data_IF_904757911862
#
_entry.id   IF_904757911862
#
_cell.length_a   1.000
_cell.length_b   1.000
_cell.length_c   1.000
_cell.angle_alpha   90.00
_cell.angle_beta   90.00
_cell.angle_gamma   90.00
#
_symmetry.space_group_name_H-M   'P 1'
#
loop_
_entity.id
_entity.type
_entity.pdbx_description
1 polymer ?
#
# COMPACT_ATOMS: atom_id res chain seq x y z
N UNK A 1 -12.24 12.10 1.44
CA UNK A 1 -11.30 12.73 0.12
C UNK A 1 -10.24 12.12 -0.21
N UNK A 2 -10.16 11.42 -0.91
CA UNK A 2 -8.47 11.23 -2.01
C UNK A 2 -8.11 12.15 -2.66
N UNK A 3 -7.13 11.84 -2.43
CA UNK A 3 -5.63 13.13 -2.98
C UNK A 3 -4.40 12.19 -2.68
N UNK A 4 -3.57 12.47 -3.59
CA UNK A 4 -2.03 12.27 -3.75
C UNK A 4 -1.12 12.37 -2.50
N UNK A 5 -0.66 11.42 -2.02
CA UNK A 5 0.43 11.71 -0.91
C UNK A 5 1.45 12.24 -1.05
N UNK A 6 2.03 12.84 0.34
CA UNK A 6 2.71 13.93 -0.11
C UNK A 6 3.94 13.75 1.09
N UNK A 7 5.21 13.39 0.84
CA UNK A 7 6.07 13.86 1.91
C UNK A 7 5.63 14.07 3.61
N UNK A 8 5.28 15.56 3.26
CA UNK A 8 4.34 15.93 4.58
C UNK A 8 3.31 14.76 5.67
N UNK A 9 3.10 14.07 4.68
CA UNK A 9 2.29 12.93 5.52
C UNK A 9 2.61 11.93 5.94
N UNK A 10 4.02 11.62 6.04
CA UNK A 10 4.95 10.51 6.21
C UNK A 10 4.05 10.50 8.52
N UNK A 11 4.74 11.31 8.55
CA UNK A 11 3.99 10.95 9.94
C UNK A 11 3.17 10.61 10.31
N UNK A 12 1.54 11.15 9.69
CA UNK A 12 0.17 10.43 9.89
C UNK A 12 -0.08 9.44 9.00
N UNK A 13 0.92 9.03 8.77
CA UNK A 13 0.62 7.60 7.45
C UNK A 13 1.45 7.06 8.06
N UNK A 14 2.67 6.90 9.10
CA UNK A 14 3.33 5.90 9.92
C UNK A 14 2.54 5.87 10.81
N UNK A 15 1.77 6.61 11.42
CA UNK A 15 1.21 6.55 12.67
C UNK A 15 -0.44 5.15 12.28
N UNK A 16 -0.50 5.26 11.12
CA UNK A 16 -1.85 4.90 10.65
C UNK A 16 -1.55 3.63 10.35
N UNK A 17 -0.16 2.80 9.70
CA UNK A 17 0.19 1.96 9.48
C UNK A 17 0.10 0.96 11.15
N UNK A 18 0.74 1.98 11.69
CA UNK A 18 0.97 1.06 13.40
C UNK A 18 -0.32 0.80 13.82
N UNK A 19 -1.93 1.17 13.51
CA UNK A 19 -3.05 1.48 14.17
C UNK A 19 -3.78 -0.01 13.24
N UNK A 20 -2.85 -0.74 12.26
CA UNK A 20 -3.52 -1.55 11.71
C UNK A 20 -2.70 -3.12 11.54
N UNK A 21 -3.32 -4.53 11.67
CA UNK A 21 -2.00 -5.41 12.16
C UNK A 21 -1.84 -6.08 11.08
N UNK A 22 -0.66 -6.36 10.63
CA UNK A 22 -0.10 -7.12 9.44
C UNK A 22 0.60 -6.47 8.46
N UNK A 23 1.23 -5.18 8.65
CA UNK A 23 1.61 -4.40 7.36
C UNK A 23 2.68 -4.80 6.93
N UNK A 24 3.54 -5.30 7.72
CA UNK A 24 4.81 -6.32 7.16
C UNK A 24 5.82 -4.92 6.88
N UNK A 25 5.83 -4.07 7.78
CA UNK A 25 6.85 -2.91 8.11
C UNK A 25 8.51 -3.20 7.95
N UNK A 26 9.73 -2.38 7.72
CA UNK A 26 11.01 -2.48 8.28
C UNK A 26 11.21 -1.18 8.59
N UNK A 27 12.94 -0.97 9.09
CA UNK A 27 13.28 0.29 9.46
C UNK A 27 13.75 0.79 8.26
N UNK A 28 13.97 0.28 7.32
CA UNK A 28 14.68 0.56 6.02
C UNK A 28 13.87 1.48 5.23
N UNK A 29 13.16 0.72 4.24
CA UNK A 29 11.48 0.76 3.69
C UNK A 29 10.81 1.89 4.01
N UNK A 30 10.24 1.58 4.91
CA UNK A 30 9.35 2.35 5.86
C UNK A 30 9.64 3.65 6.68
N UNK A 31 11.09 3.76 6.57
CA UNK A 31 11.86 5.07 7.20
C UNK A 31 10.82 6.91 6.22
N UNK A 32 11.56 7.58 6.96
CA UNK A 32 11.19 8.90 6.64
C UNK A 32 11.77 9.19 5.14
N UNK A 33 12.57 8.53 4.99
CA UNK A 33 14.12 8.56 4.00
C UNK A 33 13.62 7.41 2.85
N UNK A 34 13.22 6.32 3.11
CA UNK A 34 12.46 5.70 2.68
C UNK A 34 11.49 5.58 1.31
N UNK A 35 10.30 6.16 2.44
CA UNK A 35 9.51 6.58 1.85
C UNK A 35 9.70 8.06 1.39
N UNK A 36 10.29 9.17 0.90
CA UNK A 36 10.74 10.11 0.54
C UNK A 36 11.20 9.21 -0.81
N UNK A 37 11.71 8.89 -1.05
CA UNK A 37 12.65 8.32 -2.25
C UNK A 37 11.43 6.99 -3.12
N UNK A 38 10.63 6.51 -2.61
CA UNK A 38 9.55 5.88 -2.94
C UNK A 38 8.77 6.89 -3.88
N UNK A 39 7.85 7.87 -3.15
CA UNK A 39 7.14 9.35 -3.29
C UNK A 39 7.90 9.51 -5.12
N UNK A 40 9.26 9.87 -4.61
CA UNK A 40 10.23 10.91 -5.75
C UNK A 40 9.65 9.68 -7.16
N UNK A 41 10.07 8.67 -7.06
CA UNK A 41 10.24 7.69 -7.76
C UNK A 41 8.29 7.47 -8.55
N UNK A 42 7.54 7.69 -7.79
CA UNK A 42 6.13 7.00 -8.31
C UNK A 42 5.43 8.11 -7.42
N UNK A 43 5.46 9.15 -8.17
CA UNK A 43 4.78 10.72 -7.48
C UNK A 43 3.60 10.68 -7.43
N UNK A 44 2.78 9.95 -8.53
CA UNK A 44 1.04 9.75 -9.26
C UNK A 44 0.69 8.83 -8.81
N UNK A 45 1.20 7.69 -7.93
CA UNK A 45 0.79 6.00 -7.66
C UNK A 45 0.38 6.25 -6.25
N UNK A 46 0.45 7.46 -5.43
CA UNK A 46 0.29 6.90 -4.07
C UNK A 46 -1.05 7.94 -3.65
N UNK A 47 -1.83 7.73 -2.73
CA UNK A 47 -2.59 8.68 -2.22
C UNK A 47 -3.01 8.52 -0.51
N UNK A 48 -3.72 8.75 -0.09
CA UNK A 48 -4.27 9.04 1.19
C UNK A 48 -5.61 9.84 1.25
N UNK A 49 -6.39 8.89 1.93
CA UNK A 49 -8.29 9.72 2.23
C UNK A 49 -7.65 9.77 3.50
N UNK A 50 -9.00 11.57 3.57
CA UNK A 50 -9.16 12.46 4.60
C UNK A 50 -10.23 12.47 4.70
N UNK A 51 -11.14 12.65 6.14
CA UNK A 51 -12.03 13.07 6.72
C UNK A 51 -12.04 14.12 7.60
N UNK A 52 -12.40 15.19 7.78
CA UNK A 52 -12.37 16.01 8.04
C UNK A 52 -10.98 16.69 8.17
N UNK A 53 -10.16 16.38 7.87
CA UNK A 53 -8.51 16.91 7.70
C UNK A 53 -7.80 15.71 8.53
N UNK A 54 -8.59 14.98 8.95
CA UNK A 54 -8.32 13.94 9.65
C UNK A 54 -7.33 12.58 8.23
N UNK A 55 -6.78 12.10 8.74
CA UNK A 55 -5.61 11.07 7.49
C UNK A 55 -6.30 9.49 7.92
N UNK A 56 -7.16 9.11 7.16
CA UNK A 56 -7.77 7.37 7.81
C UNK A 56 -7.55 6.51 6.66
N UNK A 57 -6.99 6.62 5.83
CA UNK A 57 -6.37 5.87 5.00
C UNK A 57 -5.38 6.18 4.12
N UNK A 58 -4.65 5.25 3.46
CA UNK A 58 -3.36 5.33 2.77
C UNK A 58 -3.37 4.42 1.91
N UNK A 59 -2.46 4.11 0.60
CA UNK A 59 -2.35 3.19 -0.31
C UNK A 59 -1.17 3.59 -1.13
N UNK A 60 0.22 2.72 -1.52
CA UNK A 60 1.42 3.00 -1.74
C UNK A 60 1.49 2.32 -3.48
N UNK A 61 2.03 2.36 -4.56
CA UNK A 61 2.35 2.01 -5.40
C UNK A 61 3.28 2.18 -6.31
N UNK A 62 4.14 1.27 -6.89
CA UNK A 62 4.85 1.69 -7.87
C UNK A 62 5.18 0.50 -9.04
N UNK A 63 5.95 0.98 -10.06
CA UNK A 63 6.19 0.06 -11.14
C UNK A 63 7.61 0.32 -11.98
N UNK A 64 7.51 -0.64 -12.52
CA UNK A 64 8.81 -0.93 -13.26
C UNK A 64 8.57 -0.53 -14.62
N UNK A 65 7.63 -0.29 -15.56
CA UNK A 65 7.27 0.01 -16.65
C UNK A 65 6.45 -1.03 -17.15
N UNK A 66 6.52 -2.03 -16.00
CA UNK A 66 5.94 -3.35 -16.91
C UNK A 66 4.88 -3.84 -16.06
N UNK A 67 5.30 -3.66 -14.68
CA UNK A 67 4.40 -4.49 -14.08
C UNK A 67 4.28 -3.13 -12.72
N UNK A 68 3.04 -2.92 -12.40
CA UNK A 68 2.75 -2.26 -10.90
C UNK A 68 2.98 -3.17 -9.67
N UNK A 69 3.11 -3.11 -8.59
CA UNK A 69 2.98 -3.02 -7.15
C UNK A 69 2.71 -2.27 -6.01
N UNK A 70 1.67 -3.06 -5.26
CA UNK A 70 0.64 -2.47 -4.29
C UNK A 70 1.42 -2.39 -2.77
N UNK A 71 1.79 -1.43 -1.86
CA UNK A 71 2.06 -2.07 -0.85
C UNK A 71 1.07 -1.22 0.32
N UNK A 72 1.54 -1.60 1.28
CA UNK A 72 0.87 -0.86 2.50
C UNK A 72 -0.75 0.09 1.76
N UNK A 73 -1.35 -0.85 1.94
CA UNK A 73 -2.82 -0.58 2.01
C UNK A 73 -3.50 -0.54 3.37
N UNK A 74 -3.91 0.38 3.37
CA UNK A 74 -4.33 0.75 5.17
C UNK A 74 -6.05 1.18 5.39
N UNK A 75 -6.35 1.59 6.06
CA UNK A 75 -7.55 2.00 6.78
C UNK A 75 -7.79 1.96 8.04
N UNK A 76 -7.84 3.28 8.32
CA UNK A 76 -7.76 2.88 10.00
C UNK A 76 -9.23 2.06 10.76
N UNK A 77 -8.79 1.54 11.64
CA UNK A 77 -9.85 0.36 12.33
C UNK A 77 -10.97 1.27 12.56
N UNK A 78 -11.21 2.53 12.87
CA UNK A 78 -12.80 3.04 12.83
C UNK A 78 -13.38 3.34 11.81
N UNK A 79 -12.69 3.67 10.77
CA UNK A 79 -13.36 3.72 9.32
C UNK A 79 -13.41 2.51 8.58
N UNK A 80 -13.22 1.17 8.87
CA UNK A 80 -13.45 0.08 7.37
C UNK A 80 -14.87 0.06 7.63
N UNK A 81 -14.88 -1.41 6.48
CA UNK A 81 -16.30 -1.45 6.04
C UNK A 81 -16.90 -0.50 6.19
N UNK A 82 -16.38 0.92 5.19
CA UNK A 82 -16.90 2.19 4.55
C UNK A 82 -16.82 2.21 2.99
N UNK A 83 -16.07 1.10 2.63
CA UNK A 83 -15.33 1.41 1.04
C UNK A 83 -14.16 2.11 0.75
N UNK A 84 -14.23 2.79 1.81
CA UNK A 84 -12.41 3.94 1.47
C UNK A 84 -10.96 3.02 1.20
N UNK A 85 -11.22 1.43 1.40
CA UNK A 85 -9.99 0.99 0.95
C UNK A 85 -10.28 1.01 -0.99
N UNK A 86 -11.34 0.13 -0.97
CA UNK A 86 -11.76 0.02 -2.35
C UNK A 86 -11.65 1.32 -3.14
N UNK A 87 -12.03 2.63 -2.80
CA UNK A 87 -12.20 3.39 -3.21
C UNK A 87 -10.05 4.13 -3.57
N UNK A 88 -9.14 3.51 -2.23
CA UNK A 88 -8.05 4.17 -2.56
C UNK A 88 -7.43 3.08 -3.57
N UNK A 89 -7.87 1.42 -3.46
CA UNK A 89 -7.34 0.76 -4.67
C UNK A 89 -7.99 1.14 -5.57
N UNK A 90 -8.74 1.51 -6.24
CA UNK A 90 -9.42 2.14 -7.83
C UNK A 90 -8.97 2.96 -8.10
N UNK A 91 -8.48 4.39 -7.14
CA UNK A 91 -7.47 5.23 -7.76
C UNK A 91 -6.34 4.47 -7.94
N UNK A 92 -6.02 4.17 -7.49
CA UNK A 92 -4.51 3.44 -7.93
C UNK A 92 -4.08 2.45 -9.23
N UNK A 93 -5.32 1.75 -9.31
CA UNK A 93 -5.46 1.01 -10.58
C UNK A 93 -5.66 2.15 -11.33
N UNK A 94 -6.54 2.77 -11.53
CA UNK A 94 -6.47 3.82 -12.76
C UNK A 94 -5.32 4.59 -13.13
N UNK A 95 -4.59 5.04 -11.90
CA UNK A 95 -3.70 5.45 -11.95
C UNK A 95 -2.21 4.66 -13.27
N UNK A 96 -2.34 3.66 -12.49
CA UNK A 96 -1.55 2.73 -13.08
C UNK A 96 -1.60 2.17 -14.64
N UNK A 97 -3.21 2.34 -14.92
CA UNK A 97 -3.47 1.87 -16.21
C UNK A 97 -3.20 3.11 -16.92
N UNK A 98 -3.19 4.28 -16.71
CA UNK A 98 -2.98 5.57 -17.36
C UNK A 98 -1.66 5.73 -17.69
N UNK A 99 -0.67 5.01 -16.80
CA UNK A 99 1.25 4.84 -16.76
C UNK A 99 1.59 3.98 -17.79
N UNK A 100 0.14 2.75 -18.37
CA UNK A 100 0.55 1.90 -19.66
C UNK A 100 0.77 0.42 -19.14
N UNK A 101 0.73 0.57 -17.41
CA UNK A 101 0.69 -1.03 -16.87
C UNK A 101 -0.50 -1.95 -17.10
N UNK A 102 -0.05 -2.65 -17.38
CA UNK A 102 -0.78 -4.07 -17.98
C UNK A 102 -1.02 -4.97 -16.82
N UNK A 103 -0.33 -5.21 -15.46
CA UNK A 103 -0.76 -6.02 -14.71
C UNK A 103 -0.47 -5.56 -13.15
N UNK A 104 -0.97 -5.84 -12.19
CA UNK A 104 -0.58 -5.41 -11.11
C UNK A 104 -0.24 -6.32 -10.04
N UNK A 105 0.36 -6.17 -8.99
CA UNK A 105 0.32 -7.56 -8.07
C UNK A 105 1.06 -7.24 -6.54
N UNK A 106 0.58 -7.51 -5.81
CA UNK A 106 0.91 -7.42 -4.11
C UNK A 106 1.05 -9.14 -3.04
N UNK A 107 1.66 -8.41 -2.31
CA UNK A 107 1.63 -9.79 -1.36
C UNK A 107 0.91 -9.42 -0.28
N UNK A 108 0.16 -10.48 0.69
CA UNK A 108 -0.25 -10.79 1.79
C UNK A 108 0.47 -11.80 2.66
N UNK A 109 0.07 -11.49 4.36
CA UNK A 109 0.59 -12.61 5.28
C UNK A 109 -0.90 -13.35 4.90
N UNK A 110 -0.80 -14.57 5.02
CA UNK A 110 -1.36 -15.76 4.50
C UNK A 110 -2.51 -16.06 5.82
N UNK A 111 -2.50 -15.51 6.90
CA UNK A 111 -2.82 -15.37 8.32
C UNK A 111 -3.76 -14.03 8.36
N UNK A 112 -3.50 -13.26 7.57
CA UNK A 112 -4.07 -12.27 7.68
C UNK A 112 -5.76 -12.54 6.21
N UNK A 113 -6.49 -12.87 7.41
CA UNK A 113 -7.78 -13.35 6.42
C UNK A 113 -8.94 -12.47 5.94
N UNK A 114 -8.81 -11.31 6.91
CA UNK A 114 -9.84 -10.02 6.27
C UNK A 114 -8.61 -9.36 5.40
N UNK A 115 -7.37 -9.63 5.26
CA UNK A 115 -7.26 -8.50 3.80
C UNK A 115 -7.13 -9.57 2.79
N UNK A 116 -6.70 -10.40 3.24
CA UNK A 116 -7.25 -11.77 2.18
C UNK A 116 -8.39 -11.88 1.18
N UNK A 117 -9.55 -11.98 2.04
CA UNK A 117 -10.93 -11.48 1.86
C UNK A 117 -11.10 -10.26 1.02
N UNK A 118 -10.45 -9.15 1.33
CA UNK A 118 -10.89 -7.89 0.56
C UNK A 118 -10.38 -8.07 -0.74
N UNK A 119 -8.82 -8.47 -1.11
CA UNK A 119 -7.93 -8.66 -2.39
C UNK A 119 -8.93 -9.54 -3.35
N UNK A 120 -9.11 -10.49 -2.96
CA UNK A 120 -10.20 -11.47 -3.28
C UNK A 120 -11.17 -10.79 -4.39
N UNK A 121 -12.03 -10.00 -3.05
CA UNK A 121 -12.98 -9.84 -3.85
C UNK A 121 -13.29 -8.44 -4.87
N UNK A 122 -12.14 -7.80 -4.69
CA UNK A 122 -11.65 -6.76 -5.67
C UNK A 122 -10.64 -7.51 -6.76
N UNK A 123 -10.77 -8.85 -7.02
CA UNK A 123 -10.38 -9.37 -8.34
C UNK A 123 -8.89 -9.81 -8.15
N UNK A 124 -8.11 -9.62 -7.09
CA UNK A 124 -6.77 -10.35 -7.01
C UNK A 124 -6.68 -11.65 -6.35
N UNK A 125 -6.95 -12.15 -7.77
CA UNK A 125 -6.27 -13.77 -7.62
C UNK A 125 -5.21 -14.53 -6.96
N UNK A 126 -4.94 -15.30 -6.03
CA UNK A 126 -4.33 -16.36 -5.91
C UNK A 126 -3.51 -16.62 -7.07
N UNK A 127 -2.06 -17.23 -6.81
CA UNK A 127 -1.55 -18.20 -7.85
C UNK A 127 -0.83 -18.72 -7.20
N UNK A 128 -1.09 -20.13 -7.36
CA UNK A 128 -1.04 -21.47 -6.80
C UNK A 128 0.01 -22.00 -7.38
N UNK A 129 0.55 -21.64 -9.01
CA UNK A 129 1.56 -22.21 -9.79
C UNK A 129 2.99 -20.87 -9.22
N UNK A 130 3.19 -20.26 -8.31
CA UNK A 130 4.10 -19.39 -8.47
C UNK A 130 4.74 -19.74 -7.50
N UNK A 131 6.01 -19.23 -6.81
CA UNK A 131 6.72 -19.25 -5.85
C UNK A 131 7.40 -18.36 -5.10
N UNK A 132 6.98 -17.03 -4.08
CA UNK A 132 7.43 -15.69 -3.99
C UNK A 132 8.51 -16.29 -3.21
N UNK A 133 9.78 -15.29 -4.34
CA UNK A 133 11.02 -15.66 -3.05
C UNK A 133 11.84 -14.17 -3.16
N UNK A 134 12.54 -13.49 -2.34
CA UNK A 134 13.07 -12.51 -1.97
C UNK A 134 14.25 -12.68 -1.37
N UNK A 135 15.12 -11.42 -1.29
CA UNK A 135 16.51 -11.54 -1.00
C UNK A 135 17.17 -10.34 -0.32
N UNK A 136 17.16 -9.96 0.97
CA UNK A 136 17.34 -8.53 1.07
C UNK A 136 18.24 -8.30 0.74
N UNK A 137 19.21 -6.75 0.50
CA UNK A 137 20.35 -6.17 -0.21
C UNK A 137 21.12 -5.40 0.54
N UNK A 138 20.10 -4.92 1.83
CA UNK A 138 20.61 -4.71 2.82
C UNK A 138 20.21 -5.33 3.85
N UNK A 139 20.74 -4.88 5.05
CA UNK A 139 20.46 -5.09 7.14
C UNK A 139 19.00 -4.23 7.06
N UNK A 140 17.83 -5.40 7.15
CA UNK A 140 16.88 -4.68 7.71
C UNK A 140 15.96 -4.85 8.87
N UNK A 141 15.52 -4.35 9.71
CA UNK A 141 14.81 -4.57 11.29
C UNK A 141 13.46 -4.81 10.69
N UNK A 142 12.90 -5.80 10.87
CA UNK A 142 11.58 -5.62 11.08
C UNK A 142 10.53 -5.29 12.04
N UNK A 143 9.87 -4.22 11.65
CA UNK A 143 8.69 -3.55 12.51
C UNK A 143 7.38 -4.32 12.78
N UNK A 144 6.90 -5.01 14.07
CA UNK A 144 5.82 -5.56 14.08
C UNK A 144 4.44 -4.28 14.35
N UNK A 145 3.34 -4.91 13.53
CA UNK A 145 2.05 -4.57 13.82
C UNK A 145 0.78 -5.24 13.98
#
# INVERSE_FOLDING_TARGET
>A
MIRPMRKDDYSKVYELWLSCKGMGLNDVDDSENGISRFLNRNPSTCFVAEIKGELIGAIMAGNDGRRGYIYHTAVHPSHQNRGIGSSLVNTVLEALKQQGISKTALVVFDRNKNGNAFWEKLGFTERNDLIYRNKSLVDMTRIET
#
